data_IF_363703739277
#
_entry.id   IF_363703739277
#
_cell.length_a   1.000
_cell.length_b   1.000
_cell.length_c   1.000
_cell.angle_alpha   90.00
_cell.angle_beta   90.00
_cell.angle_gamma   90.00
#
_symmetry.space_group_name_H-M   'P 1'
#
loop_
_entity.id
_entity.type
_entity.pdbx_description
1 polymer ?
#
# COMPACT_ATOMS: atom_id res chain seq x y z
N UNK A 1 -16.57 -35.79 14.30
CA UNK A 1 -15.69 -35.48 13.72
C UNK A 1 -14.61 -34.24 14.91
N UNK A 2 -13.32 -35.08 15.00
CA UNK A 2 -12.24 -34.53 15.37
C UNK A 2 -12.19 -33.02 14.99
N UNK A 3 -12.38 -31.82 15.29
CA UNK A 3 -12.14 -30.33 14.92
C UNK A 3 -10.57 -29.98 14.91
N UNK A 4 -10.33 -29.77 13.41
CA UNK A 4 -8.92 -29.15 13.34
C UNK A 4 -8.99 -28.12 12.95
N UNK A 5 -7.46 -27.49 13.76
CA UNK A 5 -6.77 -25.74 13.54
C UNK A 5 -5.98 -25.45 12.37
N UNK A 6 -6.06 -25.87 11.60
CA UNK A 6 -5.45 -25.63 10.22
C UNK A 6 -5.46 -23.86 9.93
N UNK A 7 -6.79 -24.30 9.70
CA UNK A 7 -7.42 -22.36 9.60
C UNK A 7 -6.83 -21.18 10.01
N UNK A 8 -7.05 -21.50 11.72
CA UNK A 8 -6.41 -20.85 12.28
C UNK A 8 -4.82 -20.64 12.68
N UNK A 9 -4.07 -21.48 12.33
CA UNK A 9 -2.37 -21.80 12.18
C UNK A 9 -2.03 -20.78 10.74
N UNK A 10 -2.34 -21.57 9.71
CA UNK A 10 -2.68 -20.36 8.78
C UNK A 10 -2.84 -18.89 8.76
N UNK A 11 -3.93 -18.74 9.68
CA UNK A 11 -4.35 -17.50 9.72
C UNK A 11 -2.84 -16.75 10.70
N UNK A 12 -2.59 -17.54 11.76
CA UNK A 12 -1.66 -16.74 12.78
C UNK A 12 -0.50 -16.75 11.96
N UNK A 13 0.03 -17.46 11.20
CA UNK A 13 1.48 -17.53 10.82
C UNK A 13 1.34 -16.04 9.52
N UNK A 14 0.54 -15.17 9.39
CA UNK A 14 0.12 -14.12 8.43
C UNK A 14 -0.02 -12.86 9.26
N UNK A 15 -0.13 -12.66 10.62
CA UNK A 15 -0.13 -12.28 11.50
C UNK A 15 1.56 -11.46 11.85
N UNK A 16 1.94 -10.06 12.05
CA UNK A 16 2.74 -9.87 12.12
C UNK A 16 3.00 -10.15 14.17
N UNK A 17 3.85 -11.08 14.27
CA UNK A 17 4.26 -11.06 15.80
C UNK A 17 5.65 -11.45 16.23
N UNK A 18 6.02 -11.13 17.53
CA UNK A 18 7.00 -11.76 18.04
C UNK A 18 7.35 -12.44 18.75
N UNK A 19 6.42 -12.81 19.36
CA UNK A 19 5.56 -13.95 19.67
C UNK A 19 4.47 -14.72 19.45
N UNK A 20 3.86 -15.92 18.42
CA UNK A 20 3.84 -16.40 18.36
C UNK A 20 1.98 -16.96 19.12
N UNK A 21 3.03 -17.53 20.53
CA UNK A 21 2.19 -18.78 21.23
C UNK A 21 1.28 -17.93 22.36
N UNK A 22 2.23 -16.49 22.36
CA UNK A 22 1.46 -15.12 23.42
C UNK A 22 0.26 -14.75 22.63
N UNK A 23 0.72 -14.56 21.17
CA UNK A 23 -0.42 -14.17 20.30
C UNK A 23 -1.96 -15.00 20.12
N UNK A 24 -1.65 -16.24 20.06
CA UNK A 24 -2.58 -17.02 19.88
C UNK A 24 -3.09 -17.16 21.47
N UNK A 25 -2.84 -17.45 22.94
CA UNK A 25 -3.56 -17.28 23.98
C UNK A 25 -4.57 -16.20 23.97
N UNK A 26 -3.72 -15.00 23.35
CA UNK A 26 -4.69 -13.41 24.02
C UNK A 26 -5.75 -13.86 22.40
N UNK A 27 -5.42 -14.35 21.67
CA UNK A 27 -6.63 -14.40 20.62
C UNK A 27 -8.24 -15.32 21.18
N UNK A 28 -7.51 -16.46 21.88
CA UNK A 28 -8.05 -17.63 22.35
C UNK A 28 -9.01 -16.72 23.72
N UNK A 29 -8.18 -15.62 24.47
CA UNK A 29 -9.23 -15.38 25.83
C UNK A 29 -9.92 -14.50 24.89
N UNK A 30 -9.90 -13.48 24.04
CA UNK A 30 -10.45 -12.29 23.41
C UNK A 30 -12.08 -13.12 23.40
N UNK A 31 -11.72 -14.67 21.99
CA UNK A 31 -12.78 -15.14 21.66
C UNK A 31 -13.75 -16.07 22.84
N UNK A 32 -12.85 -15.92 24.09
CA UNK A 32 -14.09 -16.79 24.65
C UNK A 32 -14.12 -15.92 26.03
N UNK A 33 -14.13 -14.71 25.84
CA UNK A 33 -14.19 -13.65 27.09
C UNK A 33 -13.37 -13.89 28.71
N UNK A 34 -12.03 -14.00 27.95
CA UNK A 34 -11.39 -14.96 29.21
C UNK A 34 -11.45 -16.41 29.76
N UNK A 35 -12.47 -16.88 29.60
CA UNK A 35 -12.69 -18.44 29.85
C UNK A 35 -11.62 -19.31 29.55
N UNK A 36 -10.74 -19.51 28.41
CA UNK A 36 -9.54 -20.55 28.14
C UNK A 36 -8.57 -19.72 27.26
N UNK A 37 -7.52 -20.16 27.20
CA UNK A 37 -6.59 -19.60 26.06
C UNK A 37 -6.43 -21.19 24.76
N UNK A 38 -6.89 -21.80 25.46
CA UNK A 38 -7.10 -23.21 24.63
C UNK A 38 -7.85 -23.09 23.37
N UNK A 39 -7.51 -23.17 22.20
CA UNK A 39 -8.46 -23.60 20.87
C UNK A 39 -9.29 -24.95 20.98
N UNK A 40 -9.00 -26.42 22.01
CA UNK A 40 -9.73 -27.46 22.24
C UNK A 40 -10.73 -26.79 23.04
N UNK A 41 -10.70 -25.74 23.60
CA UNK A 41 -11.83 -25.40 24.94
C UNK A 41 -12.90 -24.44 24.37
N UNK A 42 -12.50 -23.87 23.19
CA UNK A 42 -13.74 -22.97 22.27
C UNK A 42 -14.59 -23.70 21.64
N UNK A 43 -15.93 -23.25 21.85
CA UNK A 43 -16.85 -23.72 21.12
C UNK A 43 -16.59 -23.46 19.54
N UNK A 44 -17.57 -24.11 18.60
CA UNK A 44 -17.73 -23.91 16.97
C UNK A 44 -17.85 -22.22 16.52
N UNK A 45 -18.75 -22.16 17.36
CA UNK A 45 -19.04 -20.13 17.06
C UNK A 45 -18.03 -19.32 17.68
N UNK A 46 -17.39 -19.92 18.59
CA UNK A 46 -16.13 -18.81 19.17
C UNK A 46 -15.02 -18.89 18.16
N UNK A 47 -14.75 -20.37 17.69
CA UNK A 47 -13.43 -20.55 16.49
C UNK A 47 -13.93 -20.00 15.34
N UNK A 48 -14.98 -20.12 14.96
CA UNK A 48 -15.03 -19.51 13.62
C UNK A 48 -15.10 -17.94 13.54
N UNK A 49 -15.83 -17.60 14.77
CA UNK A 49 -15.98 -15.87 14.59
C UNK A 49 -14.55 -15.03 15.01
N UNK A 50 -14.15 -16.05 15.22
CA UNK A 50 -11.97 -15.64 15.76
C UNK A 50 -11.18 -16.30 14.47
N UNK A 51 -11.60 -16.45 14.16
CA UNK A 51 -11.01 -17.11 12.53
C UNK A 51 -11.20 -16.10 11.19
N UNK A 52 -12.75 -15.60 11.37
CA UNK A 52 -13.24 -14.99 10.16
C UNK A 52 -12.51 -13.36 10.70
N UNK A 53 -13.09 -12.79 11.84
CA UNK A 53 -12.12 -12.01 11.94
C UNK A 53 -10.51 -12.07 11.82
N UNK A 54 -10.02 -12.35 12.29
CA UNK A 54 -7.95 -12.79 11.50
C UNK A 54 -8.03 -12.57 10.06
N UNK A 55 -9.44 -13.56 9.40
CA UNK A 55 -9.00 -13.36 7.87
C UNK A 55 -9.40 -11.97 6.99
N UNK A 56 -10.35 -11.22 7.99
CA UNK A 56 -10.84 -9.89 7.47
C UNK A 56 -10.01 -9.06 7.94
N UNK A 57 -8.71 -9.15 8.99
CA UNK A 57 -7.97 -8.34 9.41
C UNK A 57 -6.80 -8.31 8.10
N UNK A 58 -6.04 -10.08 8.15
CA UNK A 58 -5.73 -10.42 6.87
C UNK A 58 -5.69 -9.46 5.56
N UNK A 59 -6.66 -9.67 4.89
CA UNK A 59 -7.20 -9.11 3.83
C UNK A 59 -7.09 -7.93 3.98
N UNK A 60 -7.42 -6.94 5.39
CA UNK A 60 -7.54 -5.22 4.99
C UNK A 60 -5.59 -4.82 5.19
N UNK A 61 -5.05 -5.71 5.62
CA UNK A 61 -3.49 -5.93 5.92
C UNK A 61 -3.04 -5.55 4.40
N UNK A 62 -3.03 -6.90 3.48
CA UNK A 62 -2.99 -6.87 1.93
C UNK A 62 -3.15 -5.88 1.11
N UNK A 63 -4.45 -5.61 1.45
CA UNK A 63 -5.20 -4.26 0.63
C UNK A 63 -4.28 -3.61 0.36
N UNK A 64 -3.85 -2.90 1.99
CA UNK A 64 -3.06 -1.84 1.95
C UNK A 64 -1.68 -2.10 1.57
N UNK A 65 -0.82 -3.07 1.42
CA UNK A 65 0.34 -3.38 1.10
C UNK A 65 0.24 -3.15 -0.15
N UNK A 66 -0.10 -3.59 -0.75
CA UNK A 66 -0.97 -3.65 -2.00
C UNK A 66 -1.11 -2.28 -3.00
N UNK A 67 -1.94 -1.42 -2.18
CA UNK A 67 -1.86 0.41 -2.53
C UNK A 67 -0.89 0.54 -2.18
N UNK A 68 0.13 0.71 -0.57
CA UNK A 68 1.42 0.94 -1.16
C UNK A 68 2.34 1.03 -1.90
N UNK A 69 2.67 -0.48 -2.29
CA UNK A 69 3.44 -0.61 -3.15
C UNK A 69 3.53 0.23 -4.27
N UNK A 70 1.76 0.14 -4.98
CA UNK A 70 1.23 0.46 -6.24
C UNK A 70 1.70 2.40 -5.91
N UNK A 71 1.47 3.09 -4.97
CA UNK A 71 1.66 4.40 -4.67
C UNK A 71 3.41 4.50 -4.78
N UNK A 72 3.79 3.37 -4.35
CA UNK A 72 5.31 4.02 -4.12
C UNK A 72 5.51 3.69 -5.60
N UNK A 73 5.61 2.60 -6.20
CA UNK A 73 5.75 2.45 -8.00
C UNK A 73 5.42 3.46 -8.61
N UNK A 74 4.39 4.48 -8.47
CA UNK A 74 4.10 5.18 -9.30
C UNK A 74 4.54 6.67 -8.96
N UNK A 75 4.74 6.47 -8.00
CA UNK A 75 5.66 8.17 -7.54
C UNK A 75 7.18 7.38 -8.09
N UNK A 76 7.63 6.58 -7.85
CA UNK A 76 9.16 6.34 -8.14
C UNK A 76 8.58 7.02 -9.67
N UNK A 77 8.34 6.26 -10.30
CA UNK A 77 7.70 6.30 -12.12
C UNK A 77 7.75 8.01 -12.11
N UNK A 78 7.23 8.92 -11.37
CA UNK A 78 7.03 10.13 -11.62
C UNK A 78 8.34 11.09 -11.59
N UNK A 79 8.96 10.77 -10.03
CA UNK A 79 10.29 11.36 -9.89
C UNK A 79 11.18 11.11 -11.32
N UNK A 80 11.23 9.81 -12.08
CA UNK A 80 12.13 10.05 -12.84
C UNK A 80 11.92 10.60 -13.99
N UNK A 81 10.32 10.92 -14.16
CA UNK A 81 9.83 12.07 -15.18
C UNK A 81 10.46 13.46 -15.02
N UNK A 82 10.17 13.69 -13.67
CA UNK A 82 10.42 15.01 -13.76
C UNK A 82 11.88 15.34 -13.61
N UNK A 83 12.58 14.20 -13.04
CA UNK A 83 14.38 14.61 -13.37
C UNK A 83 14.81 14.49 -14.80
N UNK A 84 13.91 13.84 -15.28
CA UNK A 84 13.96 13.70 -17.31
C UNK A 84 13.54 15.32 -17.99
N UNK A 85 12.58 15.89 -17.26
CA UNK A 85 12.15 17.40 -17.63
C UNK A 85 13.16 18.61 -16.97
N UNK A 86 14.51 17.60 -16.06
CA UNK A 86 15.12 19.02 -15.55
C UNK A 86 14.60 19.29 -14.12
N UNK A 87 13.92 18.91 -13.39
CA UNK A 87 13.64 19.15 -12.14
C UNK A 87 14.46 18.36 -10.97
N UNK A 88 15.11 19.08 -10.55
CA UNK A 88 16.82 18.45 -9.49
C UNK A 88 15.13 17.83 -8.29
N UNK A 89 15.23 16.52 -8.30
CA UNK A 89 14.57 15.26 -8.05
C UNK A 89 14.89 15.05 -6.10
N UNK A 90 15.95 15.83 -5.87
CA UNK A 90 16.77 16.39 -4.71
C UNK A 90 16.20 17.21 -3.63
N UNK A 91 15.76 17.70 -4.47
CA UNK A 91 15.01 19.34 -3.68
C UNK A 91 13.39 18.96 -3.30
N UNK A 92 12.46 18.39 -2.43
CA UNK A 92 11.66 18.61 -2.26
C UNK A 92 10.52 19.88 -2.59
N UNK A 93 11.22 21.08 -2.19
CA UNK A 93 10.71 22.47 -2.31
C UNK A 93 10.40 22.59 -4.01
N UNK A 94 11.39 22.46 -4.84
CA UNK A 94 11.63 22.36 -6.70
C UNK A 94 9.91 21.56 -7.20
N UNK A 95 10.11 19.98 -6.40
CA UNK A 95 9.01 19.47 -6.63
C UNK A 95 7.76 20.26 -6.63
N UNK A 96 7.61 20.49 -5.43
CA UNK A 96 6.21 20.51 -4.77
C UNK A 96 5.88 21.76 -5.95
N UNK A 97 6.91 22.86 -5.82
CA UNK A 97 6.20 23.91 -6.56
C UNK A 97 6.35 23.89 -8.13
N UNK A 98 7.25 22.87 -8.99
CA UNK A 98 6.17 22.22 -10.02
C UNK A 98 4.75 21.77 -10.04
N UNK A 99 5.06 20.91 -9.24
CA UNK A 99 3.43 19.98 -8.73
C UNK A 99 2.41 21.06 -8.74
N UNK A 100 2.47 22.16 -7.89
CA UNK A 100 1.43 22.85 -7.34
C UNK A 100 0.61 23.44 -8.48
N UNK A 101 1.80 23.49 -9.68
CA UNK A 101 0.84 24.67 -10.88
C UNK A 101 -0.31 23.85 -11.06
N UNK A 102 -1.56 24.31 -11.23
CA UNK A 102 -2.74 23.90 -12.01
C UNK A 102 -2.80 23.22 -13.23
N UNK A 103 -1.65 23.86 -14.21
CA UNK A 103 -1.60 23.17 -15.55
C UNK A 103 -0.94 21.83 -15.39
N UNK A 104 -0.30 21.52 -14.08
CA UNK A 104 0.68 20.34 -13.87
C UNK A 104 -0.42 19.33 -13.45
N UNK A 105 -0.19 19.38 -11.66
CA UNK A 105 -1.15 18.57 -11.14
C UNK A 105 -1.86 19.66 -10.37
N UNK A 106 -1.85 20.77 -9.93
CA UNK A 106 -2.24 21.55 -8.93
C UNK A 106 -2.25 21.28 -7.38
N UNK A 107 -1.51 20.07 -7.56
CA UNK A 107 -1.00 20.24 -5.72
C UNK A 107 0.14 19.70 -5.22
N UNK A 108 0.61 19.65 -4.33
CA UNK A 108 2.31 19.13 -3.91
C UNK A 108 2.11 17.52 -4.29
N UNK A 109 3.49 17.13 -4.63
CA UNK A 109 3.61 15.91 -5.35
C UNK A 109 3.28 14.82 -3.98
N UNK A 110 3.71 15.19 -2.97
CA UNK A 110 3.12 14.15 -1.79
C UNK A 110 1.93 13.98 -1.87
N UNK A 111 1.24 14.90 -1.79
CA UNK A 111 -0.50 14.65 -1.71
C UNK A 111 -1.32 14.16 -3.07
N UNK A 112 -0.31 13.31 -4.23
CA UNK A 112 -1.07 13.15 -5.43
C UNK A 112 -1.61 11.49 -5.02
N UNK A 113 -2.61 11.54 -5.54
CA UNK A 113 -3.54 10.03 -5.62
C UNK A 113 -2.84 8.99 -6.76
N UNK A 114 -2.90 8.03 -6.95
CA UNK A 114 -2.59 7.11 -8.05
C UNK A 114 -2.89 7.51 -9.35
N UNK A 115 -4.00 7.88 -9.52
CA UNK A 115 -4.55 8.64 -10.99
C UNK A 115 -3.99 9.74 -11.16
N UNK A 116 -3.68 10.84 -10.03
CA UNK A 116 -2.60 12.04 -10.37
C UNK A 116 -1.81 11.73 -10.58
N UNK A 117 -1.30 11.01 -9.74
CA UNK A 117 0.28 10.35 -10.49
C UNK A 117 0.25 9.88 -11.88
N UNK A 118 -0.64 9.45 -12.53
CA UNK A 118 -0.53 8.57 -13.79
C UNK A 118 -0.54 9.82 -15.08
N UNK A 119 -1.74 10.47 -14.81
CA UNK A 119 -1.92 11.68 -15.43
C UNK A 119 -0.65 12.95 -15.09
N UNK A 120 -0.03 13.13 -14.12
CA UNK A 120 1.48 13.53 -14.16
C UNK A 120 2.00 13.10 -14.96
N UNK A 121 2.62 12.04 -14.81
CA UNK A 121 3.27 10.76 -16.17
C UNK A 121 2.85 10.94 -17.20
N UNK A 122 1.63 11.00 -17.78
CA UNK A 122 1.42 11.60 -19.26
C UNK A 122 1.80 13.05 -19.74
N UNK A 123 1.34 13.90 -18.72
CA UNK A 123 1.62 15.33 -19.03
C UNK A 123 3.34 15.69 -19.34
N UNK A 124 4.02 15.09 -18.20
CA UNK A 124 5.47 14.96 -18.60
C UNK A 124 6.09 14.41 -19.86
N UNK A 125 5.52 13.03 -20.00
CA UNK A 125 6.01 12.63 -21.41
C UNK A 125 5.81 13.42 -22.38
N UNK A 126 4.55 13.77 -22.49
CA UNK A 126 3.99 15.27 -23.42
C UNK A 126 4.84 16.25 -23.81
N UNK A 127 5.21 16.64 -22.70
CA UNK A 127 6.24 17.88 -22.21
C UNK A 127 7.58 17.22 -22.90
N UNK A 128 8.22 16.29 -22.61
CA UNK A 128 9.48 15.74 -23.02
C UNK A 128 8.99 15.54 -24.40
N UNK A 129 7.80 15.42 -25.13
CA UNK A 129 8.47 15.06 -26.31
C UNK A 129 8.04 15.98 -26.83
N UNK A 130 7.19 16.76 -26.76
CA UNK A 130 7.34 17.89 -27.40
C UNK A 130 8.62 18.78 -27.64
N UNK A 131 9.30 18.80 -26.53
CA UNK A 131 10.85 19.41 -26.47
C UNK A 131 11.52 19.07 -27.70
N UNK A 132 11.89 17.43 -27.59
CA UNK A 132 12.10 16.72 -28.33
C UNK A 132 12.18 16.64 -29.84
N UNK A 133 10.69 16.99 -30.24
CA UNK A 133 10.36 17.81 -31.45
C UNK A 133 10.82 18.88 -32.19
N UNK A 134 10.84 19.96 -31.10
CA UNK A 134 10.93 21.51 -31.25
C UNK A 134 12.67 21.44 -31.04
N UNK A 135 13.37 20.32 -30.75
CA UNK A 135 14.83 20.42 -31.19
C UNK A 135 15.00 20.02 -32.90
N UNK A 136 14.38 18.98 -32.74
CA UNK A 136 14.92 18.46 -34.56
C UNK A 136 14.39 19.46 -35.15
N UNK A 137 13.29 20.23 -35.28
CA UNK A 137 12.90 21.54 -35.93
C UNK A 137 13.91 22.16 -36.27
N UNK A 138 14.65 22.51 -35.70
CA UNK A 138 15.77 23.58 -35.34
C UNK A 138 17.04 23.32 -36.23
N UNK A 139 17.35 22.12 -36.48
CA UNK A 139 18.39 21.24 -37.19
C UNK A 139 18.44 20.75 -38.46
N UNK A 140 17.09 21.19 -39.00
CA UNK A 140 16.55 20.85 -40.33
C UNK A 140 16.23 22.50 -40.83
#
# INVERSE_FOLDING_TARGET
>A
MRRTYARFYVLLNRLPTTDREELKANLVSQYTNGRTDSLKEMTNKEYDAMCDAMQEQDKGYKAREIAREELRRRRSAALHLLQKNGIDTTDWNRINQYCVNPRIAGKPFGKLTIDELDLLCIKLRMIIRKDNNTDKSLLN
#
